data_IF_416472182132
#
_entry.id   IF_416472182132
#
_cell.length_a   1.000
_cell.length_b   1.000
_cell.length_c   1.000
_cell.angle_alpha   90.00
_cell.angle_beta   90.00
_cell.angle_gamma   90.00
#
_symmetry.space_group_name_H-M   'P 1'
#
loop_
_entity.id
_entity.type
_entity.pdbx_description
1 polymer ?
#
# COMPACT_ATOMS: atom_id res chain seq x y z
N UNK A 1 -14.93 -11.54 -19.27
CA UNK A 1 -15.37 -10.52 -18.76
C UNK A 1 -15.40 -9.47 -19.60
N UNK A 2 -16.35 -8.38 -19.70
CA UNK A 2 -16.25 -7.48 -20.87
C UNK A 2 -15.44 -6.51 -20.93
N UNK A 3 -15.10 -6.12 -21.78
CA UNK A 3 -14.72 -4.90 -22.14
C UNK A 3 -14.00 -3.55 -21.17
N UNK A 4 -15.01 -3.11 -20.70
CA UNK A 4 -14.98 -2.18 -19.96
C UNK A 4 -14.35 -2.72 -18.19
N UNK A 5 -14.54 -3.73 -18.02
CA UNK A 5 -13.92 -4.24 -16.52
C UNK A 5 -12.69 -4.59 -16.62
N UNK A 6 -12.04 -5.37 -17.93
CA UNK A 6 -11.34 -5.30 -18.27
C UNK A 6 -9.89 -4.42 -18.91
N UNK A 7 -10.94 -2.93 -18.86
CA UNK A 7 -9.77 -1.84 -19.17
C UNK A 7 -9.83 -1.58 -17.48
N UNK A 8 -10.86 -1.34 -16.84
CA UNK A 8 -10.49 -0.90 -15.42
C UNK A 8 -9.80 -2.33 -14.26
N UNK A 9 -9.41 -3.51 -14.72
CA UNK A 9 -8.63 -4.45 -14.05
C UNK A 9 -7.01 -3.66 -14.33
N UNK A 10 -6.57 -3.56 -16.06
CA UNK A 10 -5.35 -3.81 -16.17
C UNK A 10 -5.02 -2.03 -15.91
N UNK A 11 -6.29 -0.99 -15.76
CA UNK A 11 -5.84 0.61 -15.28
C UNK A 11 -5.58 0.27 -14.23
N UNK A 12 -5.92 -0.63 -12.88
CA UNK A 12 -5.58 -0.58 -11.33
C UNK A 12 -4.47 -1.35 -11.30
N UNK A 13 -4.40 -2.59 -11.88
CA UNK A 13 -2.86 -3.40 -12.26
C UNK A 13 -1.56 -2.13 -12.09
N UNK A 14 -1.84 -1.33 -13.14
CA UNK A 14 -0.71 -0.34 -13.36
C UNK A 14 -0.62 0.82 -12.27
N UNK A 15 -1.92 1.59 -11.95
CA UNK A 15 -1.69 2.75 -11.21
C UNK A 15 -0.62 3.52 -10.11
N UNK A 16 -0.33 1.74 -9.20
CA UNK A 16 0.40 1.72 -8.76
C UNK A 16 1.93 2.27 -9.19
N UNK A 17 2.30 2.48 -10.18
CA UNK A 17 3.61 2.58 -10.88
C UNK A 17 3.08 3.83 -11.60
N UNK A 18 2.59 4.28 -12.41
CA UNK A 18 1.62 5.72 -12.72
C UNK A 18 1.89 6.44 -11.74
N UNK A 19 1.43 6.43 -10.55
CA UNK A 19 1.60 6.97 -9.84
C UNK A 19 2.98 7.63 -9.42
N UNK A 20 3.84 6.83 -9.05
CA UNK A 20 5.39 7.20 -8.81
C UNK A 20 5.68 7.72 -9.67
N UNK A 21 5.54 7.90 -11.17
CA UNK A 21 5.73 8.91 -11.82
C UNK A 21 5.10 10.38 -12.11
N UNK A 22 3.65 10.37 -11.73
CA UNK A 22 2.67 11.81 -11.33
C UNK A 22 3.14 11.98 -10.55
N UNK A 23 3.57 11.69 -9.39
CA UNK A 23 4.04 12.44 -7.98
C UNK A 23 5.10 13.39 -8.09
N UNK A 24 6.57 12.12 -8.67
CA UNK A 24 7.91 12.68 -9.02
C UNK A 24 8.39 13.92 -9.81
N UNK A 25 6.85 14.29 -10.83
CA UNK A 25 7.03 15.55 -11.38
C UNK A 25 6.67 16.54 -10.85
N UNK A 26 7.46 17.18 -10.30
CA UNK A 26 7.26 18.27 -9.51
C UNK A 26 6.46 19.92 -10.81
N UNK A 27 7.15 19.69 -11.81
CA UNK A 27 5.88 20.32 -12.93
C UNK A 27 4.11 20.19 -12.60
N UNK A 28 3.94 19.17 -12.46
CA UNK A 28 3.09 19.44 -11.97
C UNK A 28 2.04 20.06 -10.67
N UNK A 29 2.87 20.91 -10.21
CA UNK A 29 2.30 21.75 -8.88
C UNK A 29 2.07 22.83 -9.25
N UNK A 30 1.42 23.22 -10.22
CA UNK A 30 0.69 24.23 -10.75
C UNK A 30 -0.44 24.28 -9.96
N UNK A 31 -1.28 25.77 -8.97
CA UNK A 31 -2.46 25.62 -8.56
C UNK A 31 -3.55 25.50 -9.26
N UNK A 32 -4.48 24.31 -9.11
CA UNK A 32 -5.83 24.47 -10.09
C UNK A 32 -5.22 22.96 -10.72
N UNK A 33 -4.13 22.78 -11.25
CA UNK A 33 -3.90 21.73 -12.22
C UNK A 33 -3.82 20.47 -11.39
N UNK A 34 -2.64 20.55 -10.40
CA UNK A 34 -2.64 19.30 -9.72
C UNK A 34 -3.81 18.80 -9.09
N UNK A 35 -5.02 19.64 -8.37
CA UNK A 35 -5.91 19.21 -7.98
C UNK A 35 -6.87 18.50 -9.02
N UNK A 36 -7.02 19.20 -9.98
CA UNK A 36 -8.22 18.80 -11.04
C UNK A 36 -7.34 17.44 -11.55
N UNK A 37 -6.09 17.32 -11.93
CA UNK A 37 -5.34 15.97 -11.84
C UNK A 37 -5.74 14.99 -10.90
N UNK A 38 -5.48 15.35 -9.97
CA UNK A 38 -5.48 14.74 -8.90
C UNK A 38 -7.08 13.96 -8.51
N UNK A 39 -8.37 14.97 -8.75
CA UNK A 39 -9.55 14.93 -8.58
C UNK A 39 -9.80 13.43 -9.85
N UNK A 40 -9.18 14.04 -11.11
CA UNK A 40 -9.60 13.02 -12.19
C UNK A 40 -9.16 11.39 -12.21
N UNK A 41 -7.75 11.36 -11.12
CA UNK A 41 -7.57 10.08 -10.41
C UNK A 41 -8.01 9.52 -9.63
N UNK A 42 -8.70 9.93 -8.70
CA UNK A 42 -9.62 9.44 -7.95
C UNK A 42 -10.53 9.31 -8.05
N UNK A 43 -11.28 9.75 -9.18
CA UNK A 43 -12.56 9.34 -9.68
C UNK A 43 -12.01 8.37 -10.65
N UNK A 44 -11.22 8.16 -11.39
CA UNK A 44 -10.92 6.87 -12.37
C UNK A 44 -10.46 5.92 -11.40
N UNK A 45 -9.80 5.67 -9.94
CA UNK A 45 -9.34 4.67 -9.32
C UNK A 45 -11.24 4.44 -8.62
N UNK A 46 -11.75 5.50 -8.34
CA UNK A 46 -13.43 4.61 -7.86
C UNK A 46 -14.20 4.06 -9.06
N UNK A 47 -13.79 4.88 -10.15
CA UNK A 47 -15.10 4.06 -10.79
C UNK A 47 -14.14 2.97 -11.73
N UNK A 48 -13.09 2.69 -11.40
CA UNK A 48 -12.56 1.09 -12.34
C UNK A 48 -12.68 0.15 -11.01
N UNK A 49 -12.46 0.48 -9.29
CA UNK A 49 -12.92 -0.24 -9.15
C UNK A 49 -14.00 -0.78 -8.32
N UNK A 50 -15.01 0.44 -8.52
CA UNK A 50 -16.95 0.08 -8.80
C UNK A 50 -17.13 -0.71 -9.71
N UNK A 51 -16.64 -0.38 -10.48
CA UNK A 51 -16.83 -1.62 -12.29
C UNK A 51 -15.86 -2.75 -11.90
N UNK A 52 -15.14 -3.08 -11.52
CA UNK A 52 -14.30 -4.11 -11.27
C UNK A 52 -15.24 -5.43 -10.46
N UNK A 53 -15.33 -4.57 -9.24
CA UNK A 53 -16.28 -5.61 -8.21
C UNK A 53 -16.78 -4.68 -6.83
N UNK A 54 -16.23 -3.43 -6.89
CA UNK A 54 -16.57 -2.78 -5.49
C UNK A 54 -18.42 -3.31 -5.07
N UNK A 55 -18.87 -2.56 -6.16
CA UNK A 55 -20.42 -2.90 -5.66
C UNK A 55 -20.77 -4.40 -5.02
N UNK A 56 -20.06 -5.69 -5.09
CA UNK A 56 -20.02 -6.48 -4.61
C UNK A 56 -20.37 -6.85 -2.76
N UNK A 57 -19.51 -5.37 -2.69
CA UNK A 57 -20.31 -4.77 -0.93
C UNK A 57 -21.27 -5.03 -0.69
N UNK A 58 -22.57 -4.93 -1.71
CA UNK A 58 -24.17 -4.83 -1.44
C UNK A 58 -24.57 -6.43 -1.83
N UNK A 59 -23.55 -7.14 -2.04
CA UNK A 59 -24.20 -8.68 -2.30
C UNK A 59 -24.50 -9.50 -1.19
N UNK A 60 -25.84 -10.35 -1.86
CA UNK A 60 -26.47 -10.71 -0.31
C UNK A 60 -25.72 -11.93 0.61
N UNK A 61 -24.78 -12.04 -0.78
CA UNK A 61 -24.18 -13.90 -0.30
C UNK A 61 -22.99 -12.99 0.30
N UNK A 62 -22.95 -13.65 1.28
CA UNK A 62 -21.34 -13.27 2.72
C UNK A 62 -19.99 -12.78 2.05
N UNK A 63 -19.61 -14.39 1.52
CA UNK A 63 -18.16 -14.36 0.65
C UNK A 63 -17.81 -13.47 0.04
N UNK A 64 -19.25 -12.90 -1.34
CA UNK A 64 -19.12 -12.20 -2.16
C UNK A 64 -18.84 -10.47 -1.49
N UNK A 65 -19.36 -10.04 -0.57
CA UNK A 65 -19.52 -8.96 0.45
C UNK A 65 -18.30 -8.96 0.68
N UNK A 66 -17.67 -9.67 1.87
CA UNK A 66 -16.55 -9.69 2.03
C UNK A 66 -15.33 -9.65 1.38
N UNK A 67 -15.07 -10.34 0.32
CA UNK A 67 -14.20 -10.14 -0.68
C UNK A 67 -14.54 -8.43 -1.67
N UNK A 68 -15.47 -8.12 -1.61
CA UNK A 68 -15.83 -6.80 -2.17
C UNK A 68 -15.21 -5.51 -0.98
N UNK A 69 -15.29 -6.01 0.03
CA UNK A 69 -15.03 -5.55 1.30
C UNK A 69 -13.83 -4.70 1.22
N UNK A 70 -12.69 -6.40 1.43
CA UNK A 70 -11.77 -6.71 1.41
C UNK A 70 -10.50 -5.67 -0.06
N UNK A 71 -11.26 -5.89 -0.68
CA UNK A 71 -10.74 -5.41 -2.11
C UNK A 71 -10.80 -3.81 -2.58
N UNK A 72 -11.79 -3.56 -1.83
CA UNK A 72 -11.86 -2.19 -1.85
C UNK A 72 -11.27 -1.34 -0.58
N UNK A 73 -11.18 -1.98 -0.10
CA UNK A 73 -9.74 -1.43 1.02
C UNK A 73 -8.75 -1.38 0.97
N UNK A 74 -8.25 -2.34 0.56
CA UNK A 74 -6.99 -2.67 -0.31
C UNK A 74 -6.49 -1.64 -1.31
N UNK A 75 -7.75 -1.93 -2.31
CA UNK A 75 -7.39 -0.67 -3.61
C UNK A 75 -7.88 0.86 -2.92
N UNK A 76 -8.32 1.12 -1.64
CA UNK A 76 -8.60 2.45 -1.30
C UNK A 76 -7.02 3.50 -0.42
N UNK A 77 -5.96 2.36 -0.19
CA UNK A 77 -4.87 2.39 0.22
C UNK A 77 -3.71 3.25 -0.59
N UNK A 78 -4.56 3.29 -2.20
CA UNK A 78 -3.60 3.80 -3.13
C UNK A 78 -4.56 5.21 -3.66
N UNK A 79 -5.78 4.83 -3.27
CA UNK A 79 -6.68 6.79 -3.97
C UNK A 79 -6.26 7.70 -3.01
N UNK A 80 -6.03 7.84 -2.23
CA UNK A 80 -5.23 9.28 -1.03
C UNK A 80 -4.40 9.91 -2.22
N UNK A 81 -3.80 8.66 -2.85
CA UNK A 81 -2.00 9.36 -3.20
C UNK A 81 -2.23 10.06 -4.27
N UNK A 82 -3.13 9.10 -5.33
CA UNK A 82 -3.75 10.20 -6.14
C UNK A 82 -4.26 11.53 -6.01
N UNK A 83 -4.78 11.64 -5.09
CA UNK A 83 -5.68 13.08 -4.88
C UNK A 83 -4.74 13.90 -3.83
N UNK A 84 -3.53 13.77 -3.65
CA UNK A 84 -2.78 14.63 -2.59
C UNK A 84 -1.59 14.71 -3.23
N UNK A 85 -0.81 13.41 -3.47
CA UNK A 85 0.72 13.61 -3.60
C UNK A 85 1.22 14.63 -5.03
N UNK A 86 -0.29 14.59 -6.35
CA UNK A 86 0.48 15.09 -7.24
C UNK A 86 1.63 15.99 -7.39
N UNK A 87 2.33 15.93 -8.38
CA UNK A 87 3.52 16.44 -7.84
C UNK A 87 4.35 17.26 -6.86
N UNK A 88 4.32 16.53 -5.94
CA UNK A 88 5.30 16.49 -4.43
C UNK A 88 6.80 16.02 -4.64
N UNK A 89 7.55 16.60 -4.20
CA UNK A 89 9.01 16.23 -4.51
C UNK A 89 9.44 15.01 -4.29
N UNK A 90 10.35 14.54 -4.23
CA UNK A 90 10.77 13.19 -4.06
C UNK A 90 11.57 13.29 -2.43
N UNK A 91 11.87 12.18 -2.18
CA UNK A 91 13.03 12.09 -0.91
C UNK A 91 13.88 13.26 -1.49
N UNK A 92 14.18 13.80 0.07
CA UNK A 92 14.95 15.43 0.07
C UNK A 92 14.32 16.52 -0.67
N UNK A 93 13.48 16.18 -1.04
CA UNK A 93 13.29 17.35 -2.67
C UNK A 93 12.25 17.98 -1.96
N UNK A 94 10.90 17.68 -1.15
CA UNK A 94 9.74 17.68 -0.73
C UNK A 94 9.62 18.54 0.54
N UNK A 95 9.26 19.68 0.28
CA UNK A 95 9.15 21.00 1.95
C UNK A 95 8.96 20.04 2.87
N UNK A 96 8.79 20.97 4.17
CA UNK A 96 8.05 20.57 5.17
C UNK A 96 6.82 20.32 5.35
N UNK A 97 5.41 21.10 4.69
CA UNK A 97 4.45 20.63 4.54
C UNK A 97 4.00 19.88 3.85
N UNK A 98 5.24 19.55 2.19
CA UNK A 98 4.70 18.70 1.91
C UNK A 98 4.77 17.00 2.35
N UNK A 99 6.12 17.10 3.26
CA UNK A 99 5.81 15.91 3.65
C UNK A 99 4.99 15.71 5.04
N UNK A 100 4.23 16.75 5.74
CA UNK A 100 2.98 16.86 6.51
C UNK A 100 1.87 15.69 6.02
N UNK A 101 1.79 16.62 4.62
CA UNK A 101 0.52 15.86 3.60
C UNK A 101 0.93 14.49 3.28
N UNK A 102 2.14 14.09 3.25
CA UNK A 102 2.82 12.38 2.63
C UNK A 102 2.57 11.27 4.27
N UNK A 103 2.68 12.19 5.30
CA UNK A 103 2.02 11.42 6.17
C UNK A 103 0.93 10.99 6.63
N UNK A 104 0.18 11.73 6.39
CA UNK A 104 -1.02 11.94 6.86
C UNK A 104 -1.84 10.92 5.50
N UNK A 105 -1.48 10.96 4.45
CA UNK A 105 -1.84 9.98 3.64
C UNK A 105 -1.55 8.52 3.86
N UNK A 106 -0.20 8.16 4.02
CA UNK A 106 0.82 7.14 4.71
C UNK A 106 -0.22 6.45 5.86
N UNK A 107 -0.83 7.69 6.81
CA UNK A 107 -2.08 7.07 7.94
C UNK A 107 -2.79 6.28 7.15
N UNK A 108 -3.72 6.96 6.63
CA UNK A 108 -5.01 6.19 6.22
C UNK A 108 -4.74 5.41 4.92
N UNK A 109 -3.09 5.10 4.59
CA UNK A 109 -2.96 4.02 3.72
C UNK A 109 -2.97 2.51 4.30
N UNK A 110 -2.29 2.86 5.89
CA UNK A 110 -2.09 1.81 6.70
C UNK A 110 -3.00 1.29 7.08
N UNK A 111 -3.63 2.15 7.40
CA UNK A 111 -5.26 2.03 8.26
C UNK A 111 -5.87 0.67 6.99
N UNK A 112 -6.20 1.35 6.08
CA UNK A 112 -7.13 0.62 4.64
C UNK A 112 -6.20 -0.52 4.72
N UNK A 113 -5.13 -1.27 4.73
CA UNK A 113 -4.37 -2.08 4.56
C UNK A 113 -4.74 -3.17 5.43
N UNK A 114 -4.47 -2.74 6.58
CA UNK A 114 -4.75 -3.45 7.88
C UNK A 114 -6.11 -3.51 7.77
N UNK A 115 -7.21 -3.41 7.85
CA UNK A 115 -8.38 -2.99 7.24
C UNK A 115 -8.88 -4.34 6.61
N UNK A 116 -8.17 -3.80 5.58
CA UNK A 116 -8.67 -5.29 4.42
C UNK A 116 -8.27 -6.33 4.71
N UNK A 117 -6.80 -6.28 4.71
CA UNK A 117 -6.44 -7.93 5.12
C UNK A 117 -6.72 -8.49 6.38
N UNK A 118 -7.41 -7.85 7.32
CA UNK A 118 -8.54 -8.35 8.45
C UNK A 118 -9.77 -8.78 8.00
N UNK A 119 -10.49 -8.21 6.97
CA UNK A 119 -11.80 -8.81 6.30
C UNK A 119 -11.10 -9.75 5.55
N UNK A 120 -10.24 -10.02 5.08
CA UNK A 120 -9.83 -10.76 3.68
C UNK A 120 -9.50 -11.96 4.87
N UNK A 121 -8.93 -12.37 5.83
CA UNK A 121 -8.84 -13.63 6.72
C UNK A 121 -9.84 -14.00 7.14
N UNK A 122 -11.01 -13.39 7.10
CA UNK A 122 -12.44 -13.72 7.69
C UNK A 122 -12.81 -14.28 6.21
N UNK A 123 -12.96 -13.88 5.36
CA UNK A 123 -13.61 -14.36 4.04
C UNK A 123 -12.49 -15.77 3.85
N UNK A 124 -11.40 -15.88 3.74
CA UNK A 124 -10.37 -17.11 4.04
C UNK A 124 -11.19 -17.94 4.88
N UNK A 125 -11.17 -17.41 6.31
CA UNK A 125 -11.64 -18.71 7.46
C UNK A 125 -12.70 -19.32 7.11
N UNK A 126 -13.94 -18.66 6.77
CA UNK A 126 -15.13 -19.04 6.08
C UNK A 126 -14.57 -19.92 4.63
N UNK A 127 -13.95 -19.63 3.72
CA UNK A 127 -13.57 -20.69 2.71
C UNK A 127 -12.77 -22.01 3.16
N UNK A 128 -12.60 -22.08 4.30
CA UNK A 128 -12.18 -23.07 4.89
C UNK A 128 -10.25 -23.03 5.01
N UNK A 129 -9.28 -21.82 4.50
CA UNK A 129 -8.20 -21.66 4.63
C UNK A 129 -7.87 -20.77 6.10
N UNK A 130 -7.38 -21.75 7.16
CA UNK A 130 -6.81 -21.09 8.61
C UNK A 130 -5.51 -20.69 8.48
N UNK A 131 -4.19 -21.21 7.93
CA UNK A 131 -3.17 -21.63 8.36
C UNK A 131 -2.55 -20.63 8.00
N UNK A 132 -2.41 -20.33 6.54
CA UNK A 132 -1.68 -18.84 5.61
C UNK A 132 -2.63 -17.97 6.39
N UNK A 133 -3.86 -17.41 6.46
CA UNK A 133 -4.88 -16.37 6.79
C UNK A 133 -4.01 -15.87 7.79
N UNK A 134 -4.06 -16.98 9.13
CA UNK A 134 -3.94 -16.32 10.64
C UNK A 134 -2.24 -16.13 10.34
N UNK A 135 -1.32 -16.38 9.79
CA UNK A 135 0.47 -16.45 9.83
C UNK A 135 0.05 -14.74 9.06
N UNK A 136 -0.48 -14.70 8.25
CA UNK A 136 -0.67 -13.13 7.37
C UNK A 136 -1.47 -12.14 8.60
N UNK A 137 -2.64 -12.40 9.00
CA UNK A 137 -3.37 -12.11 10.24
C UNK A 137 -2.36 -11.54 10.96
N UNK A 138 -1.46 -12.01 11.68
CA UNK A 138 -0.37 -11.92 13.18
C UNK A 138 0.29 -11.29 12.34
N UNK A 139 1.03 -11.35 11.14
CA UNK A 139 1.51 -9.95 11.06
C UNK A 139 1.15 -9.06 10.70
N UNK A 140 0.08 -8.71 10.04
CA UNK A 140 -0.71 -7.64 9.67
C UNK A 140 -1.10 -6.90 10.99
N UNK A 141 -1.58 -7.57 11.91
CA UNK A 141 -2.06 -6.98 13.52
C UNK A 141 -1.22 -6.37 14.39
N UNK A 142 0.47 -6.20 13.61
CA UNK A 142 1.51 -6.14 14.35
C UNK A 142 1.87 -4.62 13.56
N UNK A 143 2.42 -4.95 12.03
CA UNK A 143 2.38 -4.43 10.73
C UNK A 143 2.12 -2.49 10.94
N UNK A 144 0.60 -2.69 10.95
CA UNK A 144 -0.39 -2.22 10.69
C UNK A 144 -0.16 -1.14 11.80
N UNK A 145 -0.46 -1.07 13.25
CA UNK A 145 0.18 -0.22 14.22
C UNK A 145 1.19 0.43 14.21
N UNK A 146 2.31 -0.38 13.82
CA UNK A 146 3.74 -0.06 13.57
C UNK A 146 3.66 1.42 12.65
N UNK A 147 2.99 0.90 11.30
CA UNK A 147 3.21 1.86 10.56
C UNK A 147 2.58 3.28 10.86
N UNK A 148 0.95 2.95 11.32
CA UNK A 148 0.40 3.86 12.08
C UNK A 148 1.65 5.00 13.44
N UNK A 149 2.13 4.58 14.29
CA UNK A 149 2.79 4.90 14.93
C UNK A 149 4.25 5.85 14.26
N UNK A 150 4.70 5.24 13.62
CA UNK A 150 5.47 5.60 12.78
C UNK A 150 5.24 6.55 11.76
N UNK A 151 3.92 6.58 10.77
CA UNK A 151 3.59 7.55 10.27
C UNK A 151 3.26 9.00 11.41
N UNK A 152 2.75 8.87 12.36
CA UNK A 152 2.24 9.97 13.14
C UNK A 152 3.69 10.75 13.55
N UNK A 153 4.41 10.35 13.77
CA UNK A 153 5.97 10.34 14.58
C UNK A 153 6.64 11.60 13.16
N UNK A 154 6.60 11.00 12.07
CA UNK A 154 7.04 11.67 11.30
C UNK A 154 6.69 12.46 10.49
N UNK A 155 5.03 12.63 10.81
CA UNK A 155 3.96 13.95 10.63
C UNK A 155 4.29 14.51 11.71
N UNK A 156 4.52 14.42 13.13
CA UNK A 156 4.51 15.35 13.82
C UNK A 156 6.06 16.33 13.72
N UNK A 157 7.22 15.46 13.34
CA UNK A 157 8.33 15.67 12.99
C UNK A 157 8.43 17.23 11.80
N UNK A 158 7.86 16.82 10.37
CA UNK A 158 7.51 17.30 9.39
C UNK A 158 6.59 18.54 9.75
N UNK A 159 5.56 18.65 10.88
CA UNK A 159 4.29 19.56 11.43
C UNK A 159 5.39 20.63 12.17
N UNK A 160 6.08 20.30 12.95
CA UNK A 160 7.63 20.97 13.73
C UNK A 160 8.34 21.94 12.91
N UNK A 161 8.69 21.31 12.00
CA UNK A 161 9.42 21.67 10.65
C UNK A 161 8.94 22.73 10.55
N UNK A 162 7.72 22.59 9.86
CA UNK A 162 7.00 23.90 8.76
C UNK A 162 6.62 25.00 10.16
N UNK A 163 6.06 24.67 11.29
CA UNK A 163 5.93 25.71 11.89
C UNK A 163 6.25 26.24 13.12
N UNK A 164 7.77 25.35 13.29
CA UNK A 164 8.62 26.13 14.03
C UNK A 164 10.20 26.25 13.79
N UNK A 165 10.13 26.17 12.42
CA UNK A 165 11.33 26.08 11.18
C UNK A 165 12.21 24.92 11.78
N UNK A 166 11.90 23.94 12.40
CA UNK A 166 12.94 23.42 13.03
C UNK A 166 11.88 21.74 13.52
N UNK A 167 13.03 20.63 13.58
CA UNK A 167 12.10 18.99 13.73
C UNK A 167 12.60 19.51 15.27
N UNK A 168 11.45 18.99 16.09
CA UNK A 168 12.00 18.70 17.58
C UNK A 168 12.87 17.83 18.32
N UNK A 169 13.82 18.03 18.92
CA UNK A 169 14.77 17.64 19.05
C UNK A 169 15.02 15.86 19.58
N UNK A 170 13.49 16.06 20.42
CA UNK A 170 13.25 14.98 21.33
C UNK A 170 12.66 13.61 19.76
N UNK A 171 12.51 14.46 18.72
CA UNK A 171 12.43 13.56 17.93
C UNK A 171 13.42 12.53 16.76
N UNK A 172 14.16 13.91 16.94
CA UNK A 172 15.47 13.54 15.96
C UNK A 172 16.17 12.62 16.73
N UNK A 173 16.28 12.62 18.00
CA UNK A 173 16.83 11.47 19.22
C UNK A 173 16.51 10.11 19.22
N UNK A 174 15.11 9.88 18.45
CA UNK A 174 14.43 8.88 18.75
C UNK A 174 14.80 8.35 16.91
N UNK A 175 15.75 8.44 15.85
CA UNK A 175 15.43 8.68 14.31
C UNK A 175 15.99 6.58 14.34
N UNK A 176 16.78 6.11 15.10
CA UNK A 176 17.40 4.92 14.43
C UNK A 176 16.29 4.18 15.45
N UNK A 177 15.15 4.20 15.95
CA UNK A 177 14.04 3.49 16.73
C UNK A 177 13.06 3.51 15.83
N UNK A 178 12.75 5.22 14.73
CA UNK A 178 12.69 5.09 13.89
C UNK A 178 12.57 4.40 12.67
N UNK A 179 13.39 4.33 12.56
CA UNK A 179 14.12 3.76 11.24
C UNK A 179 14.15 1.78 11.49
N UNK A 180 14.23 1.75 12.71
CA UNK A 180 14.04 -0.10 12.89
C UNK A 180 12.30 -0.70 13.35
N UNK A 181 11.43 0.57 13.74
CA UNK A 181 9.67 0.67 13.21
C UNK A 181 9.48 0.48 11.82
N UNK A 182 10.20 1.34 11.20
CA UNK A 182 9.60 1.24 9.73
C UNK A 182 10.12 -0.18 8.96
N UNK A 183 11.39 -0.63 9.41
CA UNK A 183 12.06 -1.85 9.21
C UNK A 183 11.19 -3.02 9.27
N UNK A 184 11.04 -2.84 10.58
CA UNK A 184 10.07 -4.20 11.31
C UNK A 184 8.47 -3.81 10.49
N UNK A 185 8.06 -2.80 10.23
CA UNK A 185 6.34 -2.45 9.88
C UNK A 185 6.35 -3.00 8.06
N UNK A 186 7.60 -2.95 7.45
CA UNK A 186 7.93 -3.04 6.27
C UNK A 186 8.08 -4.63 6.45
N UNK A 187 8.57 -5.23 6.58
CA UNK A 187 8.89 -6.84 6.82
C UNK A 187 7.55 -7.61 6.95
N UNK A 188 6.66 -7.04 7.80
CA UNK A 188 5.78 -7.66 8.11
C UNK A 188 4.83 -7.85 7.20
N UNK A 189 4.44 -6.13 6.58
CA UNK A 189 3.69 -6.07 5.13
C UNK A 189 4.12 -6.91 4.44
N UNK A 190 5.38 -7.58 3.97
CA UNK A 190 5.57 -8.37 2.97
C UNK A 190 5.51 -9.80 2.91
N UNK A 191 5.76 -10.07 4.60
CA UNK A 191 5.30 -11.30 5.08
C UNK A 191 3.68 -11.54 4.82
N UNK A 192 2.89 -10.78 5.25
CA UNK A 192 1.82 -10.84 5.33
C UNK A 192 1.45 -11.41 3.91
N UNK A 193 1.49 -10.12 3.31
CA UNK A 193 0.88 -10.44 1.80
C UNK A 193 1.31 -11.42 1.24
N UNK A 194 2.27 -12.12 1.46
CA UNK A 194 2.60 -13.41 0.63
C UNK A 194 2.25 -13.98 1.45
N UNK A 195 1.82 -14.44 3.02
CA UNK A 195 0.74 -15.43 3.43
C UNK A 195 -0.55 -15.40 2.85
N UNK A 196 -1.00 -14.40 2.71
CA UNK A 196 -2.59 -13.76 1.96
C UNK A 196 -2.64 -14.42 0.62
N UNK A 197 -1.46 -14.40 -0.16
CA UNK A 197 -1.07 -14.64 -1.53
C UNK A 197 -1.30 -16.20 -1.58
N UNK A 198 -0.24 -16.82 -0.23
CA UNK A 198 -0.71 -18.24 -0.15
C UNK A 198 -1.93 -18.97 -0.37
N UNK A 199 -2.49 -18.43 0.59
CA UNK A 199 -4.00 -18.62 1.17
C UNK A 199 -5.98 -18.86 -0.05
N UNK A 200 -5.06 -17.25 -0.55
CA UNK A 200 -5.97 -17.30 -1.87
C UNK A 200 -5.67 -18.46 -3.15
N UNK A 201 -4.13 -18.67 -3.17
CA UNK A 201 -3.70 -20.08 -3.84
C UNK A 201 -4.05 -21.34 -3.75
N UNK A 202 -4.66 -21.60 -2.33
CA UNK A 202 -5.00 -22.58 -1.66
C UNK A 202 -6.57 -23.00 -2.14
N UNK A 203 -6.87 -21.80 -1.66
CA UNK A 203 -8.78 -21.74 -2.11
C UNK A 203 -8.66 -21.28 -3.33
N UNK A 204 -8.03 -21.47 -4.32
CA UNK A 204 -8.51 -20.96 -5.81
C UNK A 204 -8.80 -19.82 -6.44
N UNK A 205 -8.45 -19.30 -5.04
CA UNK A 205 -9.06 -17.61 -4.85
C UNK A 205 -7.93 -16.98 -6.12
N UNK A 206 -7.01 -17.24 -6.29
CA UNK A 206 -5.46 -17.18 -7.07
C UNK A 206 -4.96 -18.00 -7.90
N UNK A 207 -5.18 -18.12 -9.32
CA UNK A 207 -4.52 -18.94 -9.94
C UNK A 207 -3.07 -19.28 -9.30
N UNK A 208 -2.01 -20.55 -9.42
CA UNK A 208 -1.25 -21.01 -8.81
C UNK A 208 0.21 -19.95 -9.46
N UNK A 209 0.28 -19.52 -10.70
CA UNK A 209 1.22 -18.54 -11.30
C UNK A 209 1.17 -17.67 -10.42
N UNK A 210 -0.16 -17.06 -10.69
CA UNK A 210 -0.05 -15.85 -9.60
C UNK A 210 0.48 -15.38 -8.32
N UNK A 211 -0.47 -16.80 -7.71
CA UNK A 211 -0.03 -16.99 -5.85
C UNK A 211 1.15 -17.23 -6.00
N UNK A 212 2.27 -17.44 -6.54
CA UNK A 212 3.97 -18.04 -7.00
C UNK A 212 4.00 -16.31 -6.96
N UNK A 213 3.79 -15.71 -8.17
CA UNK A 213 4.68 -14.35 -8.48
C UNK A 213 3.77 -13.25 -7.47
N UNK A 214 3.07 -13.69 -6.71
CA UNK A 214 3.11 -12.42 -5.38
C UNK A 214 4.25 -12.85 -4.35
N UNK A 215 4.01 -14.39 -3.55
CA UNK A 215 4.96 -15.05 -3.19
C UNK A 215 6.73 -14.66 -3.21
N UNK A 216 7.24 -14.57 -4.80
CA UNK A 216 8.49 -14.37 -5.23
C UNK A 216 8.75 -12.76 -5.02
N UNK A 217 7.72 -11.83 -5.73
CA UNK A 217 7.99 -10.56 -5.72
C UNK A 217 8.56 -10.26 -4.02
N UNK A 218 7.01 -10.42 -3.13
CA UNK A 218 7.60 -10.13 -2.27
C UNK A 218 8.61 -10.69 -1.02
N UNK A 219 8.96 -11.92 -1.19
CA UNK A 219 10.56 -12.32 -0.81
C UNK A 219 11.31 -11.89 -1.11
N UNK A 220 11.45 -11.97 -2.56
CA UNK A 220 12.89 -10.85 -3.48
C UNK A 220 12.52 -9.25 -2.85
N UNK A 221 11.75 -8.54 -2.27
CA UNK A 221 11.43 -7.13 -1.31
C UNK A 221 12.37 -7.50 0.27
N UNK A 222 11.52 -8.30 0.85
CA UNK A 222 12.05 -8.89 1.91
C UNK A 222 13.39 -8.98 1.74
N UNK A 223 14.20 -9.77 1.01
CA UNK A 223 15.40 -10.07 1.13
C UNK A 223 16.30 -9.02 0.75
N UNK A 224 15.76 -7.88 -0.27
CA UNK A 224 16.04 -6.81 -0.62
C UNK A 224 16.18 -5.90 0.96
N UNK A 225 15.08 -5.34 1.62
CA UNK A 225 14.54 -4.63 3.09
C UNK A 225 16.21 -5.30 4.18
N UNK A 226 16.19 -6.40 3.66
CA UNK A 226 16.43 -7.57 5.06
C UNK A 226 18.27 -6.94 4.63
N UNK A 227 18.53 -7.27 3.67
CA UNK A 227 19.98 -6.73 3.10
C UNK A 227 20.21 -5.14 3.37
N UNK A 228 19.35 -4.89 3.05
CA UNK A 228 19.44 -2.92 4.01
C UNK A 228 19.74 -2.82 5.41
N UNK A 229 18.90 -3.50 5.74
CA UNK A 229 18.96 -3.62 7.28
C UNK A 229 20.43 -4.40 8.01
N UNK A 230 21.29 -4.93 7.46
CA UNK A 230 22.30 -5.46 7.64
C UNK A 230 23.48 -5.28 7.17
N UNK A 231 23.34 -3.74 6.06
CA UNK A 231 24.56 -3.80 5.74
C UNK A 231 25.43 -1.72 6.38
N UNK A 232 26.54 -2.83 6.35
CA UNK A 232 26.86 -1.64 7.63
C UNK A 232 28.40 -0.80 6.75
N UNK A 233 28.65 0.20 6.46
CA UNK A 233 28.06 1.81 6.62
C UNK A 233 27.11 1.48 6.03
N UNK A 234 26.02 2.46 6.50
CA UNK A 234 24.54 2.47 6.06
C UNK A 234 24.83 3.55 4.92
N UNK A 235 24.53 2.73 3.30
CA UNK A 235 24.94 3.26 2.40
C UNK A 235 24.10 4.56 1.68
N UNK A 236 23.82 5.50 2.53
CA UNK A 236 23.07 7.04 2.20
C UNK A 236 23.73 7.75 1.31
N UNK A 237 25.13 7.59 1.28
CA UNK A 237 26.43 8.13 -0.06
C UNK A 237 25.81 8.00 -1.26
N UNK A 238 24.76 6.82 -1.85
CA UNK A 238 24.44 6.65 -3.14
C UNK A 238 23.06 7.28 -3.51
N UNK A 239 22.60 7.44 -4.96
CA UNK A 239 21.44 8.13 -4.80
C UNK A 239 20.47 6.89 -4.35
N UNK A 240 19.34 7.44 -3.74
CA UNK A 240 18.21 5.99 -3.86
C UNK A 240 17.70 5.65 -4.50
N UNK A 241 17.33 5.81 -5.69
CA UNK A 241 17.00 4.62 -6.38
C UNK A 241 17.54 3.53 -7.42
N UNK A 242 19.26 3.52 -6.65
CA UNK A 242 19.95 2.56 -7.12
C UNK A 242 20.25 1.53 -6.30
N UNK A 243 19.69 1.78 -5.17
CA UNK A 243 19.91 0.96 -3.76
C UNK A 243 18.34 0.37 -3.46
N UNK A 244 18.40 -0.85 -4.30
CA UNK A 244 17.21 -1.72 -4.17
C UNK A 244 16.34 -1.98 -2.89
N UNK A 245 17.14 -1.93 -1.59
CA UNK A 245 16.57 -2.36 -0.35
C UNK A 245 16.54 -0.76 0.37
N UNK A 246 16.73 0.50 -0.21
CA UNK A 246 16.35 1.53 0.12
C UNK A 246 14.84 1.81 -0.87
N UNK A 247 14.42 1.36 -1.93
CA UNK A 247 13.43 1.56 -2.10
C UNK A 247 12.42 0.34 -1.92
N UNK A 248 12.43 -0.56 -1.38
CA UNK A 248 11.19 -1.20 -1.02
C UNK A 248 11.46 -1.14 0.49
N UNK A 249 12.24 -0.47 1.41
CA UNK A 249 11.60 0.24 2.58
C UNK A 249 11.13 1.82 2.43
N UNK A 250 10.51 2.05 1.16
CA UNK A 250 10.00 3.43 1.16
C UNK A 250 8.47 3.04 1.73
N UNK A 251 7.89 3.64 2.82
CA UNK A 251 6.33 3.71 3.03
C UNK A 251 5.66 2.81 2.61
N UNK A 252 5.20 3.32 1.14
CA UNK A 252 4.59 3.28 0.26
C UNK A 252 4.54 2.10 -0.23
N UNK A 253 5.98 1.73 -0.61
CA UNK A 253 6.28 0.34 -1.40
C UNK A 253 5.47 -0.85 -1.38
N UNK A 254 5.86 -1.33 0.17
CA UNK A 254 5.34 -2.49 0.63
C UNK A 254 4.11 -2.48 0.38
N UNK A 255 2.98 -1.65 0.43
CA UNK A 255 1.61 -1.55 0.34
C UNK A 255 0.91 -1.82 -1.42
N UNK A 256 2.56 -1.58 -2.48
CA UNK A 256 1.72 -1.51 -3.56
C UNK A 256 1.17 -2.90 -3.94
N UNK A 257 2.39 -4.58 -3.40
CA UNK A 257 1.32 -5.41 -3.28
C UNK A 257 0.16 -5.67 -2.39
N UNK A 258 -0.30 -5.56 -1.34
CA UNK A 258 -1.55 -5.60 -1.34
C UNK A 258 -2.73 -4.43 -1.91
N UNK A 259 -2.37 -3.64 -2.47
CA UNK A 259 -2.95 -3.17 -3.39
C UNK A 259 -3.93 -3.85 -4.38
N UNK A 260 -2.62 -4.15 -5.20
CA UNK A 260 -2.55 -5.24 -6.22
C UNK A 260 -3.77 -6.51 -5.77
N UNK A 261 -3.63 -7.02 -4.77
CA UNK A 261 -4.33 -7.87 -4.02
C UNK A 261 -5.39 -7.38 -4.39
N UNK A 262 -5.54 -6.65 -3.61
CA UNK A 262 -7.46 -5.87 -3.47
C UNK A 262 -7.60 -6.02 -4.89
N UNK A 263 -7.08 -5.63 -5.87
CA UNK A 263 -7.64 -5.38 -7.55
C UNK A 263 -8.28 -6.96 -8.45
N UNK A 264 -7.19 -7.83 -7.67
CA UNK A 264 -7.72 -9.61 -7.90
C UNK A 264 -8.78 -9.55 -6.85
N UNK A 265 -9.05 -9.35 -6.05
CA UNK A 265 -10.16 -9.67 -4.95
C UNK A 265 -11.53 -8.87 -5.51
N UNK A 266 -11.56 -7.64 -6.00
CA UNK A 266 -12.69 -6.81 -6.80
C UNK A 266 -12.90 -7.93 -8.40
N UNK A 267 -12.11 -8.16 -9.19
CA UNK A 267 -12.15 -8.54 -9.80
C UNK A 267 -13.15 -10.05 -9.68
N UNK A 268 -12.55 -10.70 -8.27
CA UNK A 268 -13.29 -12.09 -8.34
C UNK A 268 -14.70 -11.81 -8.02
N UNK A 269 -14.87 -11.08 -6.77
CA UNK A 269 -15.77 -10.88 -5.93
C UNK A 269 -17.00 -10.14 -6.91
N UNK A 270 -16.83 -9.34 -8.14
CA UNK A 270 -17.47 -8.89 -9.62
C UNK A 270 -17.96 -10.15 -10.49
N UNK A 271 -17.17 -11.07 -10.41
CA UNK A 271 -17.51 -12.21 -11.14
C UNK A 271 -18.73 -12.95 -10.82
N UNK A 272 -19.94 -13.39 -11.38
CA UNK A 272 -21.32 -13.88 -11.12
C UNK A 272 -20.73 -15.28 -11.51
N UNK A 273 -20.75 -16.08 -10.28
CA UNK A 273 -20.52 -17.71 -10.38
C UNK A 273 -21.75 -18.22 -10.98
N UNK A 274 -22.20 -18.86 -12.25
CA UNK A 274 -23.18 -19.24 -12.62
C UNK A 274 -24.09 -20.19 -11.24
#
# INVERSE_FOLDING_TARGET
>A
MNTVRRVSYVFLCIFPFLSFVVFGVRAFRIPGVYQAVGVAYFAAIAIAAWTLGARAIRADAQDRRLLGLAGTLLVTSFAPVALLWVGIGGPWQATAAENEMRYLVLIVMAAAIASGFVVLREALSGAGERFYATLGFAAIILSGPLYLIWNIFAFAAFFGKEHAGEMPAAIVSLRDMMDLLLFVAGFLTYLATAAFAASLGRVQWLGRGAARAFMIVNGVALLFLVLRGVQYPDGRATPWYTNPGFIVGIPAVPFIMPFLLGVVLLRRAGEERP
#
